data_IF_973553249731
#
_entry.id   IF_973553249731
#
_cell.length_a   1.000
_cell.length_b   1.000
_cell.length_c   1.000
_cell.angle_alpha   90.00
_cell.angle_beta   90.00
_cell.angle_gamma   90.00
#
_symmetry.space_group_name_H-M   'P 1'
#
loop_
_entity.id
_entity.type
_entity.pdbx_description
1 polymer ?
#
# COMPACT_ATOMS: atom_id res chain seq x y z
N UNK A 1 -8.13 -62.69 -11.73
CA UNK A 1 -8.61 -62.35 -10.15
C UNK A 1 -7.75 -61.10 -10.05
N UNK A 2 -8.47 -59.95 -9.87
CA UNK A 2 -8.27 -58.71 -10.12
C UNK A 2 -6.91 -57.98 -9.64
N UNK A 3 -6.04 -57.35 -10.57
CA UNK A 3 -5.29 -56.24 -10.50
C UNK A 3 -5.42 -55.36 -9.37
N UNK A 4 -4.46 -55.04 -8.05
CA UNK A 4 -5.13 -54.18 -7.42
C UNK A 4 -4.11 -52.76 -7.35
N UNK A 5 -4.51 -52.09 -8.16
CA UNK A 5 -4.01 -50.83 -8.13
C UNK A 5 -3.58 -49.95 -6.86
N UNK A 6 -2.28 -49.61 -7.24
CA UNK A 6 -1.40 -49.00 -5.78
C UNK A 6 -2.09 -47.75 -5.26
N UNK A 7 -2.21 -47.31 -3.88
CA UNK A 7 -3.01 -46.23 -3.66
C UNK A 7 -2.53 -45.04 -3.61
N UNK A 8 -2.61 -44.17 -4.54
CA UNK A 8 -2.22 -43.06 -4.54
C UNK A 8 -2.35 -42.46 -3.12
N UNK A 9 -0.96 -42.12 -2.49
CA UNK A 9 -0.40 -41.15 -1.50
C UNK A 9 -1.07 -39.48 -1.54
N UNK A 10 -2.25 -39.39 -0.65
CA UNK A 10 -2.25 -38.24 -1.10
C UNK A 10 -1.90 -36.84 -1.22
N UNK A 11 -1.32 -36.32 -2.23
CA UNK A 11 -0.49 -34.94 -2.58
C UNK A 11 -0.17 -33.91 -1.60
N UNK A 12 0.44 -33.06 -0.94
CA UNK A 12 0.58 -32.51 -0.19
C UNK A 12 0.03 -31.34 0.04
N UNK A 13 -1.22 -30.57 0.64
CA UNK A 13 -2.00 -29.48 0.15
C UNK A 13 -1.67 -28.04 0.46
N UNK A 14 0.27 -27.97 0.80
CA UNK A 14 0.99 -27.43 0.26
C UNK A 14 2.12 -27.38 -0.86
N UNK A 15 3.14 -26.51 -1.77
CA UNK A 15 4.23 -26.99 -2.18
C UNK A 15 4.92 -25.25 -2.55
N UNK A 16 5.80 -25.24 -2.82
CA UNK A 16 6.72 -23.98 -3.33
C UNK A 16 7.11 -24.35 -4.85
N UNK A 17 6.86 -23.23 -5.60
CA UNK A 17 6.74 -23.16 -6.82
C UNK A 17 8.26 -22.00 -6.49
N UNK A 18 8.89 -21.93 -7.50
CA UNK A 18 9.71 -20.87 -7.71
C UNK A 18 9.93 -19.81 -8.52
N UNK A 19 8.48 -19.83 -9.41
CA UNK A 19 8.42 -18.54 -10.38
C UNK A 19 7.73 -17.48 -8.80
N UNK A 20 8.84 -16.87 -8.89
CA UNK A 20 9.04 -15.37 -8.43
C UNK A 20 8.54 -14.45 -9.28
N UNK A 21 6.57 -14.36 -9.46
CA UNK A 21 6.24 -12.88 -10.12
C UNK A 21 6.08 -11.65 -9.38
N UNK A 22 7.10 -10.46 -9.75
CA UNK A 22 7.27 -9.16 -9.34
C UNK A 22 5.63 -8.41 -9.38
N UNK A 23 5.04 -9.16 -10.34
CA UNK A 23 3.88 -8.03 -11.24
C UNK A 23 2.98 -8.24 -9.91
N UNK A 24 2.79 -9.56 -9.28
CA UNK A 24 1.64 -10.44 -8.37
C UNK A 24 1.83 -9.37 -7.07
N UNK A 25 2.77 -8.51 -6.79
CA UNK A 25 2.41 -7.37 -5.66
C UNK A 25 1.61 -6.44 -5.92
N UNK A 26 0.32 -6.28 -6.71
CA UNK A 26 -0.27 -5.20 -7.21
C UNK A 26 -1.46 -6.49 -6.59
N UNK A 27 -2.62 -5.86 -5.43
CA UNK A 27 -3.70 -6.34 -5.21
C UNK A 27 -4.86 -6.61 -6.37
N UNK A 28 -4.64 -5.68 -7.36
CA UNK A 28 -5.23 -5.10 -8.61
C UNK A 28 -5.35 -6.88 -9.39
N UNK A 29 -4.04 -6.64 -9.94
CA UNK A 29 -3.61 -7.76 -10.65
C UNK A 29 -3.70 -8.78 -10.14
N UNK A 30 -3.79 -9.36 -9.18
CA UNK A 30 -4.41 -10.73 -8.10
C UNK A 30 -5.47 -10.43 -8.44
N UNK A 31 -6.41 -9.57 -8.19
CA UNK A 31 -8.16 -9.81 -8.50
C UNK A 31 -8.29 -10.08 -9.90
N UNK A 32 -7.89 -9.79 -10.58
CA UNK A 32 -7.58 -10.22 -12.04
C UNK A 32 -7.77 -11.80 -12.07
N UNK A 33 -6.69 -12.29 -11.77
CA UNK A 33 -6.05 -13.93 -11.84
C UNK A 33 -7.24 -14.33 -11.72
N UNK A 34 -8.30 -14.07 -10.31
CA UNK A 34 -9.61 -14.47 -9.94
C UNK A 34 -10.95 -14.97 -10.82
N UNK A 35 -10.65 -14.55 -11.92
CA UNK A 35 -11.85 -14.19 -13.00
C UNK A 35 -12.42 -15.72 -13.34
N UNK A 36 -11.63 -16.60 -13.47
CA UNK A 36 -11.78 -18.27 -13.40
C UNK A 36 -12.04 -19.28 -12.03
N UNK A 37 -12.06 -18.12 -11.04
CA UNK A 37 -11.70 -19.23 -9.81
C UNK A 37 -13.08 -19.36 -9.91
N UNK A 38 -13.51 -20.91 -9.24
CA UNK A 38 -14.82 -21.90 -9.21
C UNK A 38 -15.83 -21.13 -8.21
N UNK A 39 -17.12 -20.71 -8.94
CA UNK A 39 -17.95 -20.38 -7.91
C UNK A 39 -18.54 -20.61 -6.77
N UNK A 40 -18.39 -22.02 -6.82
CA UNK A 40 -18.47 -23.30 -5.50
C UNK A 40 -17.18 -23.36 -4.92
N UNK A 41 -16.09 -22.50 -4.97
CA UNK A 41 -15.12 -22.56 -3.82
C UNK A 41 -15.07 -22.17 -2.72
N UNK A 42 -15.07 -22.52 -1.77
CA UNK A 42 -15.49 -22.41 -0.24
C UNK A 42 -14.88 -20.88 0.50
N UNK A 43 -14.21 -20.54 0.10
CA UNK A 43 -13.30 -19.25 -0.16
C UNK A 43 -13.29 -18.38 -1.03
N UNK A 44 -13.46 -17.51 -0.54
CA UNK A 44 -13.40 -15.36 -2.09
C UNK A 44 -12.31 -15.11 -2.34
N UNK A 45 -12.52 -14.69 -3.42
CA UNK A 45 -11.03 -14.37 -4.13
C UNK A 45 -10.52 -12.56 -3.26
N UNK A 46 -11.30 -12.46 -2.48
CA UNK A 46 -10.75 -11.25 -1.96
C UNK A 46 -10.11 -11.16 -0.89
N UNK A 47 -10.59 -12.65 -0.09
CA UNK A 47 -9.84 -12.83 1.27
C UNK A 47 -8.28 -13.95 0.93
N UNK A 48 -8.49 -14.50 0.23
CA UNK A 48 -7.25 -15.01 -0.78
C UNK A 48 -6.34 -13.82 -1.07
N UNK A 49 -6.93 -12.59 -2.08
CA UNK A 49 -5.75 -11.70 -2.59
C UNK A 49 -5.19 -10.88 -1.07
N UNK A 50 -6.08 -10.80 -0.21
CA UNK A 50 -5.91 -10.05 1.36
C UNK A 50 -4.68 -10.91 1.82
N UNK A 51 -4.63 -12.12 1.85
CA UNK A 51 -4.15 -13.36 2.19
C UNK A 51 -2.37 -13.60 1.74
N UNK A 52 -2.16 -12.38 0.23
CA UNK A 52 -0.71 -12.62 -0.56
C UNK A 52 -1.49 -12.77 -1.93
N UNK A 53 -2.23 -13.96 -1.92
CA UNK A 53 -2.84 -15.21 -3.09
C UNK A 53 -3.16 -14.86 -4.63
N UNK A 54 -2.80 -14.80 -5.38
CA UNK A 54 -3.29 -14.98 -7.09
C UNK A 54 -3.45 -15.84 -7.47
N UNK A 55 -4.34 -16.89 -8.16
CA UNK A 55 -4.86 -18.33 -8.56
C UNK A 55 -4.01 -18.39 -9.82
N UNK A 56 -3.75 -19.23 -9.37
CA UNK A 56 -2.89 -19.98 -10.60
C UNK A 56 -3.67 -21.41 -11.49
N UNK A 57 -4.19 -21.81 -10.70
CA UNK A 57 -5.21 -23.37 -11.49
C UNK A 57 -4.24 -24.06 -11.63
N UNK A 58 -4.71 -25.59 -12.02
CA UNK A 58 -6.06 -25.74 -12.03
C UNK A 58 -7.25 -25.75 -10.88
N UNK A 59 -7.91 -25.96 -10.91
CA UNK A 59 -9.26 -25.93 -9.63
C UNK A 59 -8.97 -24.47 -8.63
N UNK A 60 -8.77 -24.76 -7.50
CA UNK A 60 -8.48 -24.22 -6.61
C UNK A 60 -7.60 -23.81 -6.09
N UNK A 61 -6.26 -23.76 -7.09
CA UNK A 61 -5.02 -23.60 -6.36
C UNK A 61 -4.33 -22.22 -6.46
N UNK A 62 -4.30 -21.78 -5.56
CA UNK A 62 -3.32 -19.87 -5.79
C UNK A 62 -2.38 -20.11 -4.70
N UNK A 63 -1.53 -19.40 -5.52
CA UNK A 63 0.43 -19.08 -5.20
C UNK A 63 0.23 -17.47 -4.20
N UNK A 64 0.66 -17.75 -3.84
CA UNK A 64 1.61 -16.82 -2.69
C UNK A 64 2.53 -15.61 -3.60
N UNK A 65 2.70 -14.37 -3.62
CA UNK A 65 3.62 -13.68 -4.34
C UNK A 65 4.63 -13.21 -3.70
N UNK A 66 4.84 -13.49 -2.50
CA UNK A 66 5.22 -13.10 -1.52
C UNK A 66 6.81 -14.87 -1.26
N UNK A 67 6.25 -16.06 -0.78
CA UNK A 67 7.09 -16.89 -0.69
C UNK A 67 6.75 -17.95 -1.84
N UNK A 68 5.90 -17.31 -3.04
CA UNK A 68 5.80 -18.73 -3.59
C UNK A 68 5.05 -19.55 -3.52
N UNK A 69 4.46 -19.67 -2.08
CA UNK A 69 3.65 -21.27 -1.58
C UNK A 69 2.87 -21.08 -2.46
N UNK A 70 2.51 -22.28 -2.91
CA UNK A 70 0.99 -22.44 -3.61
C UNK A 70 -0.20 -23.42 -2.44
N UNK A 71 -1.31 -23.03 -1.94
CA UNK A 71 -1.96 -23.82 -1.40
C UNK A 71 -3.32 -24.09 -2.51
N UNK A 72 -3.89 -25.75 -2.40
CA UNK A 72 -4.98 -26.46 -3.04
C UNK A 72 -5.66 -26.84 -1.71
N UNK A 73 -7.03 -27.31 -2.70
CA UNK A 73 -8.10 -28.32 -1.21
C UNK A 73 -8.61 -27.45 -0.59
N UNK A 74 -9.05 -25.89 -0.79
CA UNK A 74 -9.46 -25.27 0.58
C UNK A 74 -11.20 -25.72 1.03
N UNK A 75 -11.20 -25.70 1.83
CA UNK A 75 -12.41 -26.42 2.68
C UNK A 75 -13.28 -25.18 3.48
N UNK A 76 -14.59 -25.20 3.59
CA UNK A 76 -15.63 -24.28 4.33
C UNK A 76 -14.96 -24.12 5.69
N UNK A 77 -14.92 -22.82 5.62
CA UNK A 77 -14.30 -22.46 7.31
C UNK A 77 -12.64 -22.12 7.52
N UNK A 78 -12.12 -22.62 6.08
CA UNK A 78 -10.85 -22.32 6.35
C UNK A 78 -10.34 -20.55 6.09
N UNK A 79 -9.47 -20.06 6.41
CA UNK A 79 -9.06 -18.69 7.11
C UNK A 79 -7.80 -18.30 5.67
N UNK A 80 -8.12 -18.06 4.63
CA UNK A 80 -6.40 -17.65 4.34
C UNK A 80 -5.49 -17.25 4.87
N UNK A 81 -5.38 -16.25 5.42
CA UNK A 81 -3.88 -15.82 6.32
C UNK A 81 -3.75 -17.24 7.26
N UNK A 82 -4.48 -17.73 7.67
CA UNK A 82 -3.57 -18.85 8.62
C UNK A 82 -3.47 -20.22 8.16
N UNK A 83 -4.12 -20.32 7.22
CA UNK A 83 -3.64 -21.40 6.28
C UNK A 83 -2.10 -21.46 5.59
N UNK A 84 -1.90 -20.09 5.08
CA UNK A 84 -1.18 -19.62 4.35
C UNK A 84 0.32 -19.89 5.92
N UNK A 85 -0.18 -19.04 6.99
CA UNK A 85 1.24 -18.73 8.02
C UNK A 85 1.58 -20.75 8.89
N UNK A 86 0.19 -21.04 8.55
CA UNK A 86 0.41 -22.56 8.96
C UNK A 86 1.32 -23.59 8.14
N UNK A 87 1.35 -23.27 7.02
CA UNK A 87 1.84 -24.05 5.83
C UNK A 87 3.23 -23.48 4.92
N UNK A 88 3.45 -22.07 5.18
CA UNK A 88 4.26 -21.46 4.92
C UNK A 88 4.76 -20.44 6.00
N UNK A 89 5.30 -20.91 7.48
CA UNK A 89 5.47 -20.04 8.53
C UNK A 89 6.53 -18.72 8.35
N UNK A 90 7.35 -19.20 7.14
CA UNK A 90 8.31 -18.27 6.84
C UNK A 90 8.43 -17.35 5.66
N UNK A 91 6.62 -16.92 5.45
CA UNK A 91 6.46 -16.06 4.15
C UNK A 91 6.83 -14.60 4.99
N UNK A 92 8.01 -13.84 4.29
CA UNK A 92 7.91 -12.76 4.73
C UNK A 92 6.51 -11.76 4.32
N UNK A 93 5.74 -11.72 3.72
CA UNK A 93 4.89 -10.88 3.71
C UNK A 93 4.07 -11.19 5.51
N UNK A 94 4.03 -11.87 5.97
CA UNK A 94 3.50 -11.60 7.18
C UNK A 94 4.29 -11.86 8.43
N UNK A 95 5.99 -12.65 8.29
CA UNK A 95 6.90 -12.49 9.20
C UNK A 95 7.54 -10.95 9.37
N UNK A 96 6.84 -10.15 8.66
CA UNK A 96 7.75 -8.76 9.09
C UNK A 96 9.05 -8.29 8.64
N UNK A 97 9.34 -9.03 7.26
CA UNK A 97 10.85 -8.83 6.98
C UNK A 97 10.08 -8.18 5.68
N UNK A 98 9.73 -6.38 5.52
CA UNK A 98 9.93 -6.04 4.09
C UNK A 98 9.55 -6.80 3.31
N UNK A 99 7.96 -7.46 3.00
CA UNK A 99 7.41 -7.57 1.57
C UNK A 99 5.95 -6.46 1.71
N UNK A 100 6.47 -5.16 1.96
CA UNK A 100 5.26 -4.43 1.86
C UNK A 100 4.74 -3.99 3.13
N UNK A 101 5.51 -3.83 4.35
CA UNK A 101 5.55 -3.03 5.19
C UNK A 101 6.56 -2.51 6.10
N UNK A 102 7.13 -1.38 5.46
CA UNK A 102 8.44 -0.82 5.60
C UNK A 102 9.06 -0.70 7.55
N UNK A 103 10.20 -1.58 7.60
CA UNK A 103 11.18 -0.91 8.70
C UNK A 103 12.33 -1.46 8.46
N UNK A 104 13.20 -0.44 7.90
CA UNK A 104 14.80 -0.96 7.74
C UNK A 104 15.72 -0.10 9.16
N UNK A 105 15.69 -0.94 10.00
CA UNK A 105 16.67 -0.67 11.23
C UNK A 105 17.12 -2.40 11.78
N UNK A 106 18.57 -2.70 11.24
CA UNK A 106 19.73 -1.95 11.58
C UNK A 106 21.13 -2.92 10.90
N UNK A 107 21.90 -1.91 10.08
CA UNK A 107 23.12 -2.39 9.39
C UNK A 107 24.21 -2.28 10.40
N UNK A 108 23.85 -1.79 11.85
CA UNK A 108 25.06 -2.00 12.93
C UNK A 108 24.82 -2.75 14.09
N UNK A 109 25.22 -4.33 13.40
CA UNK A 109 26.50 -5.05 14.02
C UNK A 109 27.50 -5.27 13.19
N UNK A 110 28.43 -4.85 13.17
CA UNK A 110 29.28 -4.86 12.60
C UNK A 110 30.56 -6.19 12.95
N UNK A 111 30.72 -7.02 11.89
CA UNK A 111 31.62 -7.46 12.31
C UNK A 111 32.74 -7.48 13.45
N UNK A 112 32.30 -9.21 14.13
CA UNK A 112 33.53 -9.15 14.94
C UNK A 112 33.82 -10.81 14.67
N UNK A 113 35.23 -10.60 14.23
CA UNK A 113 36.25 -11.68 13.94
C UNK A 113 36.26 -12.70 12.30
N UNK A 114 37.06 -12.34 12.08
CA UNK A 114 38.28 -13.00 11.73
C UNK A 114 39.41 -12.46 10.66
N UNK A 115 40.60 -13.09 11.35
CA UNK A 115 41.41 -12.03 10.70
C UNK A 115 42.12 -11.54 9.28
N UNK A 116 42.64 -10.89 8.63
CA UNK A 116 42.38 -10.51 7.10
C UNK A 116 43.34 -11.36 6.47
N UNK A 117 43.29 -10.84 4.91
CA UNK A 117 44.01 -11.36 3.46
C UNK A 117 42.94 -12.28 3.33
N UNK A 118 41.96 -11.57 2.59
CA UNK A 118 41.53 -11.63 0.59
C UNK A 118 40.53 -10.48 0.58
N UNK A 119 40.93 -9.30 0.40
CA UNK A 119 40.41 -8.47 -0.31
C UNK A 119 40.82 -7.72 -1.62
N UNK A 120 41.74 -8.62 -2.31
CA UNK A 120 41.74 -7.92 -3.89
C UNK A 120 41.59 -8.55 -5.18
N UNK A 121 40.97 -9.99 -4.48
CA UNK A 121 40.68 -11.04 -5.78
C UNK A 121 39.20 -11.40 -5.73
N UNK A 122 38.73 -10.44 -5.41
CA UNK A 122 36.66 -10.29 -5.56
C UNK A 122 36.31 -8.76 -5.81
N UNK A 123 37.14 -8.04 -6.26
CA UNK A 123 37.41 -7.14 -7.09
C UNK A 123 37.28 -7.41 -8.41
N UNK A 124 35.98 -8.24 -9.08
CA UNK A 124 36.26 -8.89 -10.59
C UNK A 124 34.93 -10.00 -11.14
N UNK A 125 34.12 -9.87 -10.04
CA UNK A 125 33.06 -10.53 -10.69
C UNK A 125 31.70 -9.99 -9.79
N UNK A 126 31.47 -8.56 -10.28
CA UNK A 126 29.73 -8.19 -10.40
C UNK A 126 28.90 -9.00 -11.28
N UNK A 127 28.44 -10.37 -11.48
CA UNK A 127 27.84 -10.72 -12.68
C UNK A 127 26.83 -9.91 -12.68
N UNK A 128 27.07 -8.90 -13.56
CA UNK A 128 25.98 -8.11 -14.15
C UNK A 128 24.77 -9.34 -15.01
N UNK A 129 23.78 -9.61 -14.23
CA UNK A 129 22.75 -10.58 -13.99
C UNK A 129 21.67 -9.54 -14.27
N UNK A 130 21.97 -9.37 -15.82
CA UNK A 130 21.09 -8.42 -16.59
C UNK A 130 19.16 -8.99 -16.61
N UNK A 131 19.06 -8.61 -15.80
CA UNK A 131 17.29 -9.06 -15.74
C UNK A 131 17.26 -7.79 -16.89
N UNK A 132 16.49 -8.55 -17.97
CA UNK A 132 15.80 -7.91 -19.52
C UNK A 132 14.93 -6.72 -18.30
N UNK A 133 15.24 -5.50 -19.11
CA UNK A 133 14.67 -4.34 -18.28
C UNK A 133 12.64 -4.91 -18.81
N UNK A 134 12.22 -4.77 -17.27
CA UNK A 134 10.50 -5.13 -17.46
C UNK A 134 10.17 -3.97 -18.33
N UNK A 135 9.40 -4.91 -19.58
CA UNK A 135 8.05 -3.97 -20.06
C UNK A 135 7.29 -3.70 -19.71
N UNK A 136 6.79 -2.20 -19.97
CA UNK A 136 5.86 -1.20 -19.68
C UNK A 136 4.63 -2.05 -19.72
N UNK A 137 3.94 -1.78 -18.54
CA UNK A 137 2.52 -2.30 -18.31
C UNK A 137 1.47 -2.11 -19.81
N UNK A 138 1.51 -0.89 -19.81
CA UNK A 138 0.62 -0.05 -21.26
C UNK A 138 1.57 0.09 -22.54
N UNK A 139 2.23 -1.06 -23.29
CA UNK A 139 3.45 -0.78 -24.56
C UNK A 139 2.23 0.40 -25.28
N UNK A 140 0.66 0.79 -25.51
CA UNK A 140 0.34 1.84 -26.33
C UNK A 140 0.40 3.08 -25.78
N UNK A 141 0.86 3.15 -24.59
CA UNK A 141 1.30 4.39 -23.95
C UNK A 141 2.31 5.02 -23.34
N UNK A 142 3.56 4.16 -23.87
CA UNK A 142 4.63 4.80 -24.14
C UNK A 142 4.89 6.03 -24.72
N UNK A 143 4.52 6.97 -25.77
CA UNK A 143 5.01 8.17 -25.91
C UNK A 143 3.86 9.01 -25.34
N UNK A 144 4.62 10.48 -24.91
CA UNK A 144 3.96 11.35 -23.94
C UNK A 144 2.70 11.53 -24.79
N UNK A 145 2.78 12.06 -26.27
CA UNK A 145 1.33 12.45 -27.16
C UNK A 145 0.35 11.28 -27.14
N UNK A 146 0.61 9.85 -26.94
CA UNK A 146 -0.53 8.95 -26.72
C UNK A 146 -1.36 9.17 -25.43
N UNK A 147 -0.31 9.38 -24.11
CA UNK A 147 -0.98 9.72 -22.95
C UNK A 147 -1.37 11.02 -22.83
N UNK A 148 -0.86 11.85 -23.69
CA UNK A 148 -1.82 13.37 -23.41
C UNK A 148 -3.08 13.40 -23.97
N UNK A 149 -3.46 12.47 -25.32
CA UNK A 149 -4.46 12.33 -25.95
C UNK A 149 -5.78 12.02 -25.13
N UNK A 150 -5.38 10.96 -23.74
CA UNK A 150 -6.37 10.55 -23.04
C UNK A 150 -7.12 11.73 -22.00
N UNK A 151 -6.30 12.42 -22.05
CA UNK A 151 -7.02 13.88 -21.18
C UNK A 151 -7.96 14.67 -21.98
N UNK A 152 -8.43 14.54 -22.77
CA UNK A 152 -9.76 15.17 -23.84
C UNK A 152 -10.97 15.19 -22.81
N UNK A 153 -11.10 14.46 -22.06
CA UNK A 153 -12.35 14.66 -20.61
C UNK A 153 -11.84 15.00 -19.67
N UNK A 154 -10.69 15.66 -19.06
CA UNK A 154 -10.16 15.88 -18.00
C UNK A 154 -11.24 17.46 -17.59
N UNK A 155 -11.15 16.93 -15.88
CA UNK A 155 -11.79 17.83 -14.87
C UNK A 155 -11.75 19.34 -15.33
N UNK A 156 -12.07 20.33 -16.18
CA UNK A 156 -12.17 21.52 -16.20
C UNK A 156 -11.53 22.18 -14.90
N UNK A 157 -12.23 22.14 -13.93
CA UNK A 157 -12.24 22.47 -12.67
C UNK A 157 -10.46 21.91 -12.01
N UNK A 158 -10.09 20.75 -12.38
CA UNK A 158 -9.07 20.38 -11.96
C UNK A 158 -7.51 21.44 -11.84
N UNK A 159 -6.60 21.54 -10.78
CA UNK A 159 -5.94 22.54 -10.39
C UNK A 159 -4.24 21.77 -11.29
N UNK A 160 -4.51 20.49 -12.17
CA UNK A 160 -3.45 19.66 -12.60
C UNK A 160 -3.56 20.34 -14.39
N UNK A 161 -2.35 20.56 -14.82
CA UNK A 161 -2.27 20.82 -16.38
C UNK A 161 -1.83 19.14 -17.17
N UNK A 162 -2.84 18.72 -17.74
CA UNK A 162 -2.68 17.27 -18.14
C UNK A 162 -1.04 16.95 -18.82
N UNK A 163 -0.24 17.99 -19.71
CA UNK A 163 1.17 17.91 -20.11
C UNK A 163 2.30 17.68 -18.89
N UNK A 164 2.29 18.24 -17.80
CA UNK A 164 2.68 17.88 -16.46
C UNK A 164 2.56 16.33 -16.00
N UNK A 165 1.34 15.57 -16.33
CA UNK A 165 1.06 14.22 -16.24
C UNK A 165 1.01 13.27 -16.84
N UNK A 166 1.31 13.75 -18.41
CA UNK A 166 1.60 13.17 -19.07
C UNK A 166 3.19 12.76 -19.37
N UNK A 167 3.78 13.97 -19.27
CA UNK A 167 5.15 13.84 -18.88
C UNK A 167 5.93 12.74 -18.42
N UNK A 168 5.36 12.92 -17.10
CA UNK A 168 5.37 12.32 -15.62
C UNK A 168 4.65 10.92 -15.43
N UNK A 169 4.61 10.44 -17.11
CA UNK A 169 4.45 8.99 -17.05
C UNK A 169 2.79 8.63 -17.34
N UNK A 170 2.13 9.23 -16.72
CA UNK A 170 0.54 9.52 -16.34
C UNK A 170 -0.17 9.50 -17.72
N UNK A 171 -1.30 8.61 -17.56
CA UNK A 171 -2.49 8.79 -19.00
C UNK A 171 -3.67 8.62 -17.96
N UNK A 172 -5.02 9.77 -18.39
CA UNK A 172 -6.08 9.46 -17.90
C UNK A 172 -7.22 8.37 -17.83
N UNK A 173 -7.69 8.34 -16.74
CA UNK A 173 -8.61 6.98 -16.62
C UNK A 173 -9.59 7.13 -17.23
N UNK A 174 -10.12 8.32 -17.63
CA UNK A 174 -11.78 8.64 -17.81
C UNK A 174 -12.44 8.81 -16.59
N UNK A 175 -11.96 8.76 -15.43
CA UNK A 175 -12.47 8.77 -13.92
C UNK A 175 -11.86 9.70 -13.47
N UNK A 176 -13.39 10.73 -12.89
CA UNK A 176 -12.93 11.50 -11.67
C UNK A 176 -11.41 12.57 -12.24
N UNK A 177 -10.55 12.77 -11.56
CA UNK A 177 -9.05 13.23 -11.28
C UNK A 177 -8.05 12.05 -11.83
N UNK A 178 -8.70 10.87 -11.66
CA UNK A 178 -7.64 9.41 -11.63
C UNK A 178 -7.12 9.23 -12.68
N UNK A 179 -5.59 9.29 -12.47
CA UNK A 179 -4.46 9.09 -13.12
C UNK A 179 -3.75 7.87 -13.31
N UNK A 180 -3.14 6.87 -14.41
CA UNK A 180 -2.58 6.05 -14.60
C UNK A 180 -0.92 5.85 -14.97
N UNK A 181 0.26 5.39 -14.15
CA UNK A 181 1.10 5.51 -15.41
C UNK A 181 1.50 4.63 -16.46
N UNK A 182 1.76 4.48 -17.14
CA UNK A 182 1.75 3.45 -18.61
C UNK A 182 2.86 2.27 -18.12
N UNK A 183 3.85 2.73 -17.43
CA UNK A 183 4.81 1.52 -17.22
C UNK A 183 4.63 0.43 -15.66
N UNK A 184 4.53 1.03 -14.78
CA UNK A 184 4.50 0.19 -13.22
C UNK A 184 3.04 0.50 -13.37
N UNK A 185 1.78 0.81 -13.85
CA UNK A 185 0.53 0.48 -13.20
C UNK A 185 -0.04 2.01 -12.19
N UNK A 186 1.02 2.71 -11.73
CA UNK A 186 0.70 3.37 -10.60
C UNK A 186 -0.46 4.31 -10.86
N UNK A 187 -1.42 4.22 -10.03
CA UNK A 187 -2.56 5.09 -9.67
C UNK A 187 -2.46 6.47 -8.88
N UNK A 188 -2.44 7.38 -9.36
CA UNK A 188 -2.70 8.80 -8.83
C UNK A 188 -3.83 9.73 -8.78
N UNK A 189 -4.53 9.98 -7.61
CA UNK A 189 -5.83 10.91 -7.51
C UNK A 189 -5.95 12.03 -6.25
N UNK A 190 -6.99 12.89 -6.53
CA UNK A 190 -6.69 13.95 -4.82
C UNK A 190 -5.85 14.86 -5.50
N UNK A 191 -5.67 15.29 -6.56
CA UNK A 191 -4.49 16.04 -7.46
C UNK A 191 -4.93 17.63 -6.64
N UNK A 192 -4.01 18.49 -6.16
CA UNK A 192 -4.35 19.67 -5.37
C UNK A 192 -3.58 20.57 -6.38
N UNK A 193 -3.31 21.95 -6.03
CA UNK A 193 -2.78 23.08 -6.98
C UNK A 193 -1.31 23.32 -5.90
N UNK A 194 -0.41 22.99 -7.10
CA UNK A 194 1.05 22.36 -6.53
C UNK A 194 1.59 21.44 -6.53
N UNK A 195 0.62 20.40 -6.47
CA UNK A 195 1.63 18.88 -6.32
C UNK A 195 2.30 18.78 -7.75
N UNK A 196 3.51 18.43 -7.48
CA UNK A 196 4.28 17.92 -8.39
C UNK A 196 4.23 16.61 -9.17
N UNK A 197 3.68 16.17 -10.08
CA UNK A 197 3.42 14.63 -10.42
C UNK A 197 4.54 13.79 -10.43
N UNK A 198 6.16 14.04 -10.68
CA UNK A 198 7.18 13.37 -10.43
C UNK A 198 7.25 12.92 -8.81
N UNK A 199 6.93 14.15 -8.08
CA UNK A 199 6.78 13.76 -6.58
C UNK A 199 5.99 12.75 -6.06
N UNK A 200 5.00 13.20 -6.58
CA UNK A 200 3.69 11.86 -6.41
C UNK A 200 4.40 10.60 -6.90
N UNK A 201 4.28 10.72 -7.85
CA UNK A 201 5.05 9.16 -8.91
C UNK A 201 6.10 8.53 -7.81
N UNK A 202 7.00 9.50 -7.53
CA UNK A 202 8.25 8.22 -6.68
C UNK A 202 7.62 8.43 -5.01
N UNK A 203 6.58 9.50 -4.32
CA UNK A 203 5.98 9.31 -2.97
C UNK A 203 5.49 7.66 -3.10
N UNK A 204 4.85 7.13 -4.42
CA UNK A 204 4.04 6.07 -4.09
C UNK A 204 4.30 4.88 -4.94
N UNK A 205 5.27 5.32 -5.60
CA UNK A 205 5.74 4.17 -6.24
C UNK A 205 7.08 4.48 -7.11
N UNK A 206 8.09 4.42 -5.99
CA UNK A 206 9.62 4.36 -6.13
C UNK A 206 10.11 3.28 -6.90
N UNK A 207 9.97 1.96 -7.31
CA UNK A 207 10.73 1.21 -7.96
C UNK A 207 10.24 1.49 -9.44
N UNK A 208 9.02 2.27 -9.72
CA UNK A 208 8.62 1.95 -10.97
C UNK A 208 10.37 3.12 -11.89
N UNK A 209 10.23 1.47 -13.04
CA UNK A 209 11.64 2.10 -13.64
C UNK A 209 11.61 2.39 -14.34
N UNK A 210 10.46 2.95 -15.33
CA UNK A 210 9.94 4.53 -15.96
C UNK A 210 10.69 5.82 -15.12
N UNK A 211 10.44 5.48 -13.79
CA UNK A 211 10.66 7.23 -13.04
C UNK A 211 11.98 6.85 -12.82
N UNK A 212 12.10 5.87 -12.28
CA UNK A 212 14.06 5.58 -12.11
C UNK A 212 15.11 6.01 -13.56
N UNK A 213 14.32 5.33 -14.51
CA UNK A 213 15.48 5.94 -15.41
C UNK A 213 14.86 7.48 -16.29
N UNK A 214 14.06 8.15 -15.89
CA UNK A 214 13.38 9.18 -15.79
C UNK A 214 14.19 10.40 -14.77
N UNK A 215 14.03 9.94 -13.94
CA UNK A 215 14.44 11.19 -12.59
C UNK A 215 15.98 10.59 -11.98
N UNK A 216 15.98 9.58 -12.15
CA UNK A 216 17.94 8.77 -11.16
C UNK A 216 16.92 8.31 -9.51
N UNK A 217 17.52 7.05 -9.05
CA UNK A 217 17.67 7.36 -8.14
C UNK A 217 17.83 8.25 -7.09
N UNK A 218 19.07 9.03 -7.23
CA UNK A 218 18.59 9.99 -6.00
C UNK A 218 17.37 10.98 -6.02
N UNK A 219 16.94 11.51 -7.06
CA UNK A 219 15.46 12.09 -6.70
C UNK A 219 14.15 11.06 -6.31
N UNK A 220 14.41 9.88 -6.44
CA UNK A 220 13.42 8.78 -5.60
C UNK A 220 13.90 9.17 -4.36
N UNK A 221 14.89 8.67 -3.71
CA UNK A 221 15.48 8.35 -2.77
C UNK A 221 14.79 9.84 -1.70
N UNK A 222 15.35 10.57 -2.46
CA UNK A 222 15.18 12.38 -1.62
C UNK A 222 13.79 12.79 -1.37
N UNK A 223 12.96 12.55 -2.12
CA UNK A 223 11.02 12.44 -1.96
C UNK A 223 10.93 11.53 -1.28
N UNK A 224 11.15 10.26 -0.96
CA UNK A 224 11.47 9.07 0.35
C UNK A 224 11.29 9.69 1.29
N UNK A 225 12.72 10.23 1.51
CA UNK A 225 13.33 10.61 2.75
C UNK A 225 12.22 11.74 3.26
N UNK A 226 12.27 12.69 2.25
CA UNK A 226 11.15 14.25 2.89
C UNK A 226 9.54 13.24 2.70
N UNK A 227 8.93 12.36 2.10
CA UNK A 227 8.09 11.70 2.69
C UNK A 227 7.92 11.03 4.20
N UNK A 228 8.91 10.14 4.12
CA UNK A 228 9.34 9.70 5.52
C UNK A 228 9.77 10.30 6.69
N UNK A 229 10.48 11.24 5.96
CA UNK A 229 10.89 12.32 7.42
C UNK A 229 9.11 12.98 7.60
N UNK A 230 7.91 13.13 7.03
CA UNK A 230 6.52 13.82 7.15
C UNK A 230 5.98 13.14 8.03
N UNK A 231 6.37 11.59 7.49
CA UNK A 231 5.16 10.50 8.12
C UNK A 231 6.15 10.03 9.35
N UNK A 232 7.31 9.86 9.71
CA UNK A 232 7.75 9.87 10.80
C UNK A 232 8.45 11.09 11.55
N UNK A 233 7.92 12.06 11.48
CA UNK A 233 8.05 13.18 11.81
C UNK A 233 6.84 12.66 13.63
N UNK A 234 7.28 11.99 14.79
CA UNK A 234 6.98 12.67 16.06
C UNK A 234 7.72 14.02 15.89
N UNK A 235 6.69 14.78 16.01
CA UNK A 235 6.88 16.17 16.31
C UNK A 235 8.44 16.49 17.72
N UNK A 236 8.71 17.22 16.75
CA UNK A 236 10.56 17.41 17.47
C UNK A 236 10.13 18.48 18.15
N UNK A 237 8.64 18.41 18.66
CA UNK A 237 8.05 18.85 19.94
C UNK A 237 8.96 18.31 21.27
N UNK A 238 9.52 19.44 21.75
CA UNK A 238 9.52 18.46 23.07
C UNK A 238 8.46 17.65 23.71
N UNK A 239 8.62 16.68 24.49
CA UNK A 239 7.91 16.19 25.75
C UNK A 239 6.92 17.31 26.56
N UNK A 240 7.28 18.64 26.52
CA UNK A 240 6.45 19.57 27.08
C UNK A 240 5.49 20.19 26.36
N UNK A 241 6.03 20.01 24.95
CA UNK A 241 5.14 20.84 23.76
C UNK A 241 4.40 19.73 23.02
N UNK A 242 4.80 17.94 23.11
CA UNK A 242 3.62 17.19 23.20
C UNK A 242 2.19 17.24 24.11
N UNK A 243 2.87 16.97 25.17
CA UNK A 243 2.21 17.38 26.43
C UNK A 243 0.71 18.33 26.04
N UNK A 244 1.68 19.93 25.52
CA UNK A 244 0.78 20.88 25.44
C UNK A 244 0.12 20.65 24.24
N UNK A 245 0.36 19.93 23.18
CA UNK A 245 -0.68 19.65 21.75
C UNK A 245 -2.35 18.67 22.84
N UNK A 246 -1.24 17.58 23.41
CA UNK A 246 -2.58 16.69 23.77
C UNK A 246 -3.12 17.41 25.10
N UNK A 247 -2.99 17.97 25.49
CA UNK A 247 -3.98 18.83 26.21
C UNK A 247 -4.54 20.22 25.19
N UNK A 248 -4.28 20.90 24.31
CA UNK A 248 -5.21 21.44 23.46
C UNK A 248 -6.19 20.84 22.54
N UNK A 249 -5.77 19.69 22.40
CA UNK A 249 -7.02 18.70 21.48
C UNK A 249 -7.66 18.27 22.19
N UNK A 250 -7.69 18.54 24.08
CA UNK A 250 -9.05 17.44 25.12
C UNK A 250 -9.45 19.20 25.33
N UNK A 251 -8.96 19.98 25.46
CA UNK A 251 -10.01 21.46 25.46
C UNK A 251 -10.78 21.90 24.54
N UNK A 252 -11.51 22.21 25.50
CA UNK A 252 -13.41 22.74 24.41
C UNK A 252 -12.82 24.17 23.57
N UNK A 253 -13.25 24.08 22.94
CA UNK A 253 -12.51 25.10 21.85
C UNK A 253 -13.21 26.31 21.54
N UNK A 254 -13.84 26.22 22.56
CA UNK A 254 -15.17 27.71 22.74
C UNK A 254 -14.62 28.46 24.03
N UNK A 255 -14.37 27.76 25.37
CA UNK A 255 -13.94 28.27 26.28
C UNK A 255 -12.42 28.23 26.92
N UNK A 256 -11.49 27.43 26.04
CA UNK A 256 -10.31 27.26 25.95
C UNK A 256 -9.61 27.20 27.51
N UNK A 257 -10.95 26.67 28.61
CA UNK A 257 -10.79 26.44 30.31
C UNK A 257 -10.73 25.10 30.41
N UNK A 258 -11.76 24.56 29.83
CA UNK A 258 -12.65 23.20 29.87
C UNK A 258 -12.21 22.02 29.15
N UNK A 259 -12.19 20.96 29.79
CA UNK A 259 -12.22 19.28 28.36
C UNK A 259 -13.68 19.28 28.29
N UNK A 260 -13.36 18.80 26.91
CA UNK A 260 -14.00 18.55 26.19
C UNK A 260 -15.09 17.49 26.19
N UNK A 261 -16.00 17.25 26.31
CA UNK A 261 -16.62 16.80 27.40
C UNK A 261 -18.58 16.14 26.40
N UNK A 262 -18.89 16.66 25.62
CA UNK A 262 -20.04 16.69 24.95
C UNK A 262 -19.61 16.35 23.39
N UNK A 263 -20.36 15.39 22.84
CA UNK A 263 -20.85 14.95 21.03
C UNK A 263 -22.10 15.65 20.69
N UNK A 264 -22.00 16.73 20.04
CA UNK A 264 -23.06 17.45 18.83
C UNK A 264 -23.75 15.60 18.10
N UNK A 265 -25.62 15.92 17.88
CA UNK A 265 -26.03 14.92 17.43
C UNK A 265 -26.51 16.20 16.41
N UNK A 266 -26.39 15.32 14.89
CA UNK A 266 -26.11 14.12 14.20
C UNK A 266 -24.80 14.29 14.00
N UNK A 267 -24.00 15.53 14.17
CA UNK A 267 -22.52 15.59 13.72
C UNK A 267 -21.43 14.83 14.00
N UNK A 268 -21.55 14.14 15.20
CA UNK A 268 -20.50 13.39 15.61
C UNK A 268 -19.38 13.94 16.20
N UNK A 269 -19.43 15.57 16.37
CA UNK A 269 -18.26 16.43 16.93
C UNK A 269 -17.77 16.83 18.53
N UNK A 270 -16.96 16.32 19.03
CA UNK A 270 -16.35 16.47 20.20
C UNK A 270 -15.83 17.72 20.07
N UNK A 271 -16.38 18.88 21.00
CA UNK A 271 -15.48 20.35 20.26
C UNK A 271 -15.66 21.30 22.10
N UNK A 272 -16.57 21.05 22.70
CA UNK A 272 -17.25 21.56 23.31
C UNK A 272 -17.27 20.95 24.58
N UNK A 273 -17.00 21.54 26.04
CA UNK A 273 -17.60 21.28 27.47
C UNK A 273 -19.18 21.50 27.45
N UNK A 274 -19.46 20.76 28.82
CA UNK A 274 -20.73 20.38 28.94
C UNK A 274 -21.12 22.10 29.17
N UNK A 275 -20.77 23.03 29.92
CA UNK A 275 -21.34 24.65 29.90
C UNK A 275 -21.09 25.22 28.74
N UNK A 276 -20.31 25.50 28.00
CA UNK A 276 -20.44 25.65 26.56
C UNK A 276 -21.27 25.28 25.62
N UNK A 277 -21.69 23.69 25.77
CA UNK A 277 -22.30 22.83 24.57
C UNK A 277 -24.13 23.50 24.73
N UNK A 278 -24.18 23.86 25.83
CA UNK A 278 -25.89 24.39 26.46
C UNK A 278 -26.22 25.76 25.45
N UNK A 279 -24.86 26.24 25.39
CA UNK A 279 -24.94 27.60 24.36
C UNK A 279 -25.25 28.11 23.01
N UNK A 280 -24.81 26.44 22.24
CA UNK A 280 -24.43 26.59 20.85
C UNK A 280 -25.65 25.94 20.44
N UNK A 281 -25.66 26.27 19.36
CA UNK A 281 -27.28 26.00 18.34
C UNK A 281 -26.44 25.46 16.66
N UNK A 282 -24.77 25.60 16.87
CA UNK A 282 -24.50 25.29 15.55
C UNK A 282 -23.14 24.41 15.93
N UNK A 283 -23.03 23.38 15.29
CA UNK A 283 -21.48 23.17 15.58
C UNK A 283 -20.62 24.23 15.11
N UNK A 284 -19.68 24.14 16.20
CA UNK A 284 -18.37 24.75 15.79
C UNK A 284 -17.32 24.42 14.80
N UNK A 285 -17.34 22.75 14.27
CA UNK A 285 -16.71 22.40 13.47
C UNK A 285 -17.18 22.55 12.08
N UNK A 286 -18.39 21.82 12.00
CA UNK A 286 -18.74 21.64 10.44
C UNK A 286 -20.11 22.58 10.33
N UNK A 287 -20.58 23.41 11.35
CA UNK A 287 -21.65 24.11 11.04
C UNK A 287 -22.68 23.73 11.11
N UNK A 288 -22.86 22.62 11.31
CA UNK A 288 -24.35 21.41 11.32
C UNK A 288 -25.49 22.10 12.24
N UNK A 289 -27.14 21.88 12.33
CA UNK A 289 -27.73 22.67 13.42
C UNK A 289 -27.50 21.56 14.49
N UNK A 290 -27.59 21.61 15.76
CA UNK A 290 -27.01 21.09 17.21
C UNK A 290 -28.95 20.44 17.48
N UNK A 291 -28.86 18.95 17.26
CA UNK A 291 -30.36 18.70 17.41
C UNK A 291 -30.89 18.45 19.02
N UNK A 292 -29.10 17.79 19.44
CA UNK A 292 -28.89 17.03 20.65
C UNK A 292 -27.32 17.08 21.15
N UNK A 293 -27.15 16.76 22.30
CA UNK A 293 -25.60 17.02 22.70
C UNK A 293 -25.40 15.23 23.95
N UNK A 294 -24.58 14.97 23.17
CA UNK A 294 -24.29 13.38 24.48
C UNK A 294 -23.46 13.48 25.10
N UNK A 295 -23.21 13.44 26.41
CA UNK A 295 -22.02 13.66 27.15
C UNK A 295 -20.72 12.21 27.04
N UNK A 296 -19.81 12.48 27.06
CA UNK A 296 -18.83 11.41 26.51
C UNK A 296 -18.09 11.54 28.04
N UNK A 297 -17.56 10.81 28.08
CA UNK A 297 -16.64 9.47 29.26
C UNK A 297 -15.40 9.47 28.37
N UNK A 298 -14.32 10.04 29.03
CA UNK A 298 -12.49 9.92 28.39
C UNK A 298 -12.26 9.39 29.49
N UNK A 299 -11.78 8.13 29.15
CA UNK A 299 -10.50 7.19 30.29
C UNK A 299 -9.49 7.44 29.61
#
# INVERSE_FOLDING_TARGET
MGDAAPAEQPEPRGARCQLFDPSMRSVARRMRTFQQWPRTAPVSARDLVEAGFFYVGPRDEVQCFCCGGVLKDWRPGDCPVVEHLSFFPSCKYFRGKDVGKEDVRSLQEIFDTVDGQFLSVLQGIVSEDTALPSEPEYPEMVTEEMRLSTFENWPRNSNMRPEQLARAGFFYTGQGDVVRCFYCDGGVRSWSFGDDPWREHAKWYPECEFLLHSRGREFVSSVQETFSTTLLAPSQLSTEEQLRRLQEERMCKVCMDKDVSVVFVPCGHLVACEECALNLRLCPICRAVIRGSVRAFMS
#
